data_IF_925462301085
#
_entry.id   IF_925462301085
#
_cell.length_a   1.000
_cell.length_b   1.000
_cell.length_c   1.000
_cell.angle_alpha   90.00
_cell.angle_beta   90.00
_cell.angle_gamma   90.00
#
_symmetry.space_group_name_H-M   'P 1'
#
loop_
_entity.id
_entity.type
_entity.pdbx_description
1 polymer ?
#
# COMPACT_ATOMS: atom_id res chain seq x y z
N UNK A 1 3.69 33.06 -7.72
CA UNK A 1 3.21 32.57 -6.50
C UNK A 1 2.69 31.14 -7.19
N UNK A 2 3.48 29.67 -6.24
CA UNK A 2 2.77 28.72 -6.42
C UNK A 2 1.15 28.19 -5.96
N UNK A 3 0.30 28.14 -7.20
CA UNK A 3 -0.88 27.84 -6.86
C UNK A 3 -1.21 26.75 -5.71
N UNK A 4 -2.25 26.39 -4.86
CA UNK A 4 -2.19 25.63 -4.12
C UNK A 4 -3.00 24.08 -4.40
N UNK A 5 -2.47 23.51 -3.99
CA UNK A 5 -3.07 21.97 -5.19
C UNK A 5 -4.36 21.56 -3.80
N UNK A 6 -4.88 20.91 -4.58
CA UNK A 6 -5.60 20.23 -3.95
C UNK A 6 -5.57 18.37 -4.04
N UNK A 7 -5.68 17.95 -3.17
CA UNK A 7 -4.93 16.31 -2.69
C UNK A 7 -6.10 15.36 -2.20
N UNK A 8 -6.21 14.38 -3.09
CA UNK A 8 -7.14 13.55 -1.83
C UNK A 8 -6.24 12.35 -1.38
N UNK A 9 -6.47 11.96 -0.41
CA UNK A 9 -6.32 11.02 0.80
C UNK A 9 -6.98 9.85 0.98
N UNK A 10 -6.40 8.78 0.45
CA UNK A 10 -7.11 7.52 0.61
C UNK A 10 -6.13 6.63 1.50
N UNK A 11 -5.70 6.75 2.31
CA UNK A 11 -4.67 5.90 3.25
C UNK A 11 -4.98 4.16 3.28
N UNK A 12 -4.07 3.95 4.06
CA UNK A 12 -3.96 2.03 4.47
C UNK A 12 -4.00 2.46 5.78
N UNK A 13 -4.63 1.65 6.96
CA UNK A 13 -4.53 1.39 8.32
C UNK A 13 -3.50 1.20 9.01
N UNK A 14 -3.74 1.24 10.10
CA UNK A 14 -2.24 1.07 11.05
C UNK A 14 -0.87 1.82 10.44
N UNK A 15 0.09 1.02 10.59
CA UNK A 15 1.35 1.58 10.56
C UNK A 15 1.21 2.41 9.09
N UNK A 16 0.68 1.77 8.03
CA UNK A 16 0.72 2.29 6.92
C UNK A 16 0.21 4.19 7.04
N UNK A 17 -0.65 4.40 7.75
CA UNK A 17 -1.15 5.38 8.33
C UNK A 17 -0.22 6.53 8.86
N UNK A 18 0.63 5.82 9.83
CA UNK A 18 1.13 6.46 10.85
C UNK A 18 2.39 7.49 10.05
N UNK A 19 2.89 7.02 8.97
CA UNK A 19 3.45 6.85 8.25
C UNK A 19 3.43 8.43 7.22
N UNK A 20 2.21 7.98 6.90
CA UNK A 20 1.56 8.99 5.98
C UNK A 20 1.17 10.34 6.60
N UNK A 21 0.61 9.90 7.81
CA UNK A 21 -0.04 11.23 8.85
C UNK A 21 0.72 12.41 8.56
N UNK A 22 1.86 12.21 9.08
CA UNK A 22 2.87 13.35 9.46
C UNK A 22 2.86 14.10 7.62
N UNK A 23 2.80 13.61 6.82
CA UNK A 23 3.13 14.17 5.23
C UNK A 23 2.05 15.09 4.94
N UNK A 24 0.62 14.20 5.03
CA UNK A 24 -1.10 14.89 5.13
C UNK A 24 -0.70 15.86 5.69
N UNK A 25 -0.59 16.21 6.74
CA UNK A 25 -0.36 17.52 7.41
C UNK A 25 0.47 18.56 7.48
N UNK A 26 1.82 17.80 7.12
CA UNK A 26 2.65 19.12 6.58
C UNK A 26 2.33 19.79 5.01
N UNK A 27 1.78 19.23 4.37
CA UNK A 27 1.11 19.33 2.66
C UNK A 27 -0.10 20.35 3.05
N UNK A 28 -0.93 20.01 4.18
CA UNK A 28 -1.70 20.98 4.85
C UNK A 28 -1.50 22.44 5.34
N UNK A 29 -0.37 22.45 5.68
CA UNK A 29 0.47 23.13 6.92
C UNK A 29 1.68 24.28 5.47
N UNK A 30 1.10 23.25 4.48
CA UNK A 30 1.83 24.27 3.09
C UNK A 30 0.98 24.84 2.49
N UNK A 31 -0.21 24.83 2.76
CA UNK A 31 -1.45 25.77 1.84
C UNK A 31 -2.39 25.43 1.26
N UNK A 32 -2.02 23.76 1.26
CA UNK A 32 -2.82 22.77 0.04
C UNK A 32 -4.06 22.08 0.61
N UNK A 33 -4.82 22.24 -0.31
CA UNK A 33 -6.66 22.14 -0.14
C UNK A 33 -6.12 20.13 0.25
N UNK A 34 -6.39 19.62 1.37
CA UNK A 34 -6.22 18.07 2.02
C UNK A 34 -7.56 17.44 2.08
N UNK A 35 -7.80 16.80 1.73
CA UNK A 35 -8.84 15.99 2.06
C UNK A 35 -8.77 14.78 2.08
N UNK A 36 -8.95 14.13 3.26
CA UNK A 36 -8.36 12.86 4.22
C UNK A 36 -9.79 11.73 4.10
N UNK A 37 -10.25 10.82 3.43
CA UNK A 37 -10.79 9.69 3.48
C UNK A 37 -10.60 8.73 4.56
N UNK A 38 -11.44 7.96 5.48
CA UNK A 38 -10.93 7.52 6.06
C UNK A 38 -12.75 6.74 6.21
N UNK A 39 -12.22 4.82 6.60
CA UNK A 39 -13.58 4.38 7.44
C UNK A 39 -13.73 4.87 8.98
N UNK A 40 -15.41 4.89 9.13
CA UNK A 40 -15.70 5.42 10.39
C UNK A 40 -15.14 4.42 11.77
N UNK A 41 -14.73 3.41 11.70
CA UNK A 41 -14.32 2.16 12.66
C UNK A 41 -12.63 2.25 11.81
N UNK A 42 -11.62 2.07 12.64
CA UNK A 42 -10.30 1.86 12.07
C UNK A 42 -9.28 1.53 13.45
N UNK A 43 -8.54 1.20 13.04
CA UNK A 43 -7.00 1.00 14.02
C UNK A 43 -6.40 2.18 14.23
N UNK A 44 -6.28 2.75 14.13
CA UNK A 44 -5.29 4.51 14.21
C UNK A 44 -5.76 5.29 13.48
N UNK A 45 -6.57 5.29 12.26
CA UNK A 45 -7.19 6.80 11.67
C UNK A 45 -8.02 7.78 12.62
N UNK A 46 -7.61 9.08 12.26
CA UNK A 46 -8.78 10.22 12.86
C UNK A 46 -8.18 11.22 12.18
N UNK A 47 -8.85 12.08 12.33
CA UNK A 47 -8.62 13.61 12.07
C UNK A 47 -6.84 13.98 11.97
N UNK A 48 -6.78 14.62 10.91
CA UNK A 48 -5.49 15.37 10.80
C UNK A 48 -5.50 16.63 10.91
N UNK A 49 -4.72 17.46 11.44
CA UNK A 49 -4.11 18.60 11.43
C UNK A 49 -4.07 19.57 9.80
N UNK A 50 -4.81 20.71 9.60
CA UNK A 50 -4.92 21.50 8.75
C UNK A 50 -5.31 20.45 7.38
N UNK A 51 -6.34 19.73 7.26
CA UNK A 51 -6.81 19.01 6.80
C UNK A 51 -8.47 18.52 6.68
N UNK A 52 -9.10 18.57 5.73
CA UNK A 52 -10.90 18.03 5.91
C UNK A 52 -10.46 16.43 6.20
N UNK A 53 -11.58 16.13 6.80
CA UNK A 53 -11.85 14.31 6.98
C UNK A 53 -12.60 14.37 6.67
N UNK A 54 -13.12 13.20 5.53
CA UNK A 54 -14.33 12.51 4.98
C UNK A 54 -14.28 11.25 5.87
N UNK A 55 -15.37 10.70 6.35
CA UNK A 55 -16.22 9.31 6.55
C UNK A 55 -16.51 8.31 5.60
N UNK A 56 -16.32 7.42 5.68
CA UNK A 56 -17.55 6.41 5.11
C UNK A 56 -18.13 5.05 5.87
N UNK A 57 -18.94 4.37 5.90
CA UNK A 57 -19.42 3.56 6.38
C UNK A 57 -18.92 1.86 6.43
N UNK A 58 -18.87 1.11 7.24
CA UNK A 58 -17.76 0.22 7.23
C UNK A 58 -18.64 -0.72 7.92
N UNK A 59 -18.53 -2.59 7.67
CA UNK A 59 -19.36 -3.50 8.52
C UNK A 59 -19.32 -4.22 9.77
N UNK A 60 -18.10 -3.41 9.82
CA UNK A 60 -17.32 -3.65 11.78
C UNK A 60 -17.08 -2.62 12.80
N UNK A 61 -17.04 -3.18 14.09
CA UNK A 61 -16.13 -2.04 14.98
C UNK A 61 -15.14 -2.09 15.14
N UNK A 62 -14.33 -1.24 15.66
CA UNK A 62 -12.96 -1.40 16.27
C UNK A 62 -12.72 -2.63 16.84
N UNK A 63 -13.48 -3.27 17.82
CA UNK A 63 -13.24 -4.31 18.77
C UNK A 63 -13.01 -5.45 17.85
N UNK A 64 -13.75 -5.40 16.69
CA UNK A 64 -13.95 -6.48 15.94
C UNK A 64 -12.71 -6.63 14.87
N UNK A 65 -12.14 -5.24 14.54
CA UNK A 65 -10.92 -5.14 13.84
C UNK A 65 -9.69 -4.98 14.70
N UNK A 66 -10.01 -5.17 15.60
CA UNK A 66 -8.47 -5.31 16.83
C UNK A 66 -8.38 -6.54 16.79
N UNK A 67 -9.64 -7.57 17.29
CA UNK A 67 -9.25 -8.77 17.81
C UNK A 67 -9.14 -9.60 16.13
N UNK A 68 -9.80 -9.09 15.22
CA UNK A 68 -9.07 -9.76 13.75
C UNK A 68 -7.82 -9.72 13.74
N UNK A 69 -7.33 -8.63 13.24
CA UNK A 69 -5.91 -8.33 13.37
C UNK A 69 -5.31 -9.28 14.44
N UNK A 70 -4.92 -9.31 15.53
CA UNK A 70 -4.78 -9.88 16.73
C UNK A 70 -4.89 -11.36 16.53
N UNK A 71 -5.31 -11.98 15.66
CA UNK A 71 -5.79 -13.46 15.65
C UNK A 71 -4.90 -13.97 14.38
N UNK A 72 -4.90 -12.76 13.46
CA UNK A 72 -4.47 -13.21 12.25
C UNK A 72 -2.32 -12.91 12.25
N UNK A 73 -2.47 -12.11 12.95
CA UNK A 73 -0.65 -11.77 13.54
C UNK A 73 -0.51 -12.86 14.20
N UNK A 74 -1.24 -13.60 15.38
CA UNK A 74 -1.23 -14.80 16.01
C UNK A 74 -1.01 -15.97 15.11
N UNK A 75 -1.79 -15.73 13.93
CA UNK A 75 -1.94 -17.38 13.02
C UNK A 75 -0.46 -16.99 12.14
N UNK A 76 0.19 -15.76 11.54
CA UNK A 76 1.57 -15.52 10.67
C UNK A 76 2.57 -15.55 11.54
N UNK A 77 2.51 -15.41 12.91
CA UNK A 77 3.83 -15.51 13.79
C UNK A 77 4.23 -17.05 14.10
N UNK A 78 2.74 -18.30 14.19
CA UNK A 78 3.00 -19.39 14.33
C UNK A 78 3.10 -20.27 13.14
N UNK A 79 3.52 -20.03 12.16
CA UNK A 79 3.63 -20.61 10.66
C UNK A 79 5.27 -20.99 10.62
N UNK A 80 5.32 -22.29 10.10
CA UNK A 80 6.83 -22.91 10.42
C UNK A 80 7.23 -22.52 9.07
N UNK A 81 8.33 -21.79 9.28
CA UNK A 81 9.55 -21.38 8.35
C UNK A 81 10.66 -22.00 8.38
N UNK A 82 11.12 -23.41 8.70
CA UNK A 82 11.99 -23.82 9.37
C UNK A 82 12.71 -24.30 7.83
N UNK A 83 11.95 -24.18 6.58
CA UNK A 83 12.77 -25.23 5.65
C UNK A 83 11.98 -24.14 4.09
N UNK A 84 12.63 -24.58 2.95
CA UNK A 84 12.27 -23.47 1.87
C UNK A 84 11.43 -24.09 1.73
N UNK A 85 10.42 -25.01 1.41
CA UNK A 85 9.21 -25.04 0.90
C UNK A 85 7.94 -24.87 2.48
N UNK A 86 9.18 -24.65 3.85
CA UNK A 86 7.63 -24.14 4.65
C UNK A 86 7.18 -22.05 4.66
N UNK A 87 8.69 -21.95 4.24
CA UNK A 87 8.65 -20.80 4.24
C UNK A 87 7.79 -20.00 2.68
N UNK A 88 7.57 -21.21 1.77
CA UNK A 88 7.15 -21.08 0.67
C UNK A 88 5.37 -21.38 0.83
N UNK A 89 4.99 -22.03 1.37
CA UNK A 89 3.79 -22.63 2.24
C UNK A 89 3.57 -21.20 2.98
N UNK A 90 4.70 -20.82 4.04
CA UNK A 90 3.81 -19.62 5.25
C UNK A 90 4.04 -18.39 3.74
N UNK A 91 4.29 -17.78 2.83
CA UNK A 91 4.31 -17.25 1.82
C UNK A 91 2.82 -16.80 1.45
N UNK A 92 2.25 -18.10 0.81
CA UNK A 92 1.05 -17.90 0.13
C UNK A 92 -0.28 -17.99 1.07
N UNK A 93 -0.04 -18.49 2.58
CA UNK A 93 -0.73 -18.14 3.56
C UNK A 93 -0.71 -17.28 3.85
N UNK A 94 0.20 -16.27 3.97
CA UNK A 94 0.71 -14.79 4.23
C UNK A 94 -0.23 -13.43 3.19
N UNK A 95 -0.16 -13.89 2.05
CA UNK A 95 -1.03 -13.31 0.69
C UNK A 95 -2.43 -13.94 1.11
N UNK A 96 -3.38 -14.77 1.56
CA UNK A 96 -4.29 -15.25 1.71
C UNK A 96 -5.05 -14.68 2.70
N UNK A 97 -4.63 -14.18 4.07
CA UNK A 97 -4.43 -13.73 5.16
C UNK A 97 -4.78 -11.93 4.69
N UNK A 98 -3.30 -11.43 4.04
CA UNK A 98 -3.51 -9.94 3.40
C UNK A 98 -4.79 -9.96 2.32
N UNK A 99 -5.21 -10.89 1.76
CA UNK A 99 -6.35 -10.38 0.73
C UNK A 99 -7.41 -9.98 1.50
N UNK A 100 -7.83 -10.69 2.64
CA UNK A 100 -8.72 -10.43 3.49
C UNK A 100 -8.92 -8.83 4.17
N UNK A 101 -7.80 -8.28 4.62
CA UNK A 101 -7.63 -6.82 4.63
C UNK A 101 -7.67 -6.20 4.39
N UNK A 102 -7.00 -6.36 3.14
CA UNK A 102 -6.53 -5.05 2.00
C UNK A 102 -8.28 -4.57 1.47
N UNK A 103 -8.99 -5.64 1.08
CA UNK A 103 -10.31 -5.61 0.48
C UNK A 103 -11.69 -5.05 1.46
N UNK A 104 -11.41 -5.14 2.83
CA UNK A 104 -11.85 -4.92 4.11
C UNK A 104 -12.62 -3.90 4.29
N UNK A 105 -12.78 -2.50 3.62
CA UNK A 105 -12.90 -1.55 3.37
C UNK A 105 -13.14 -1.03 2.05
N UNK A 106 -12.98 -1.97 0.63
CA UNK A 106 -13.27 -1.79 -0.49
C UNK A 106 -14.62 -1.57 -0.95
N UNK A 107 -15.81 -2.35 -0.13
CA UNK A 107 -16.68 -2.19 -0.42
C UNK A 107 -18.08 -1.01 0.09
N UNK A 108 -17.36 -0.44 1.28
CA UNK A 108 -17.40 0.69 1.77
C UNK A 108 -17.41 2.06 1.68
N UNK A 109 -16.51 2.04 0.61
CA UNK A 109 -16.23 3.10 -0.08
C UNK A 109 -16.24 3.26 -1.38
N UNK A 110 -16.42 2.18 -2.09
CA UNK A 110 -16.37 1.96 -3.92
C UNK A 110 -18.07 2.24 -4.13
N UNK A 111 -18.89 1.75 -3.41
CA UNK A 111 -20.12 1.11 -3.59
C UNK A 111 -20.84 2.21 -3.11
N UNK A 112 -20.44 3.24 -1.94
CA UNK A 112 -20.78 4.79 -1.87
C UNK A 112 -20.83 5.62 -3.07
N UNK A 113 -21.97 5.58 -3.82
CA UNK A 113 -21.90 6.46 -4.67
C UNK A 113 -22.41 8.03 -4.51
N UNK A 114 -22.73 8.36 -3.36
CA UNK A 114 -23.38 9.92 -3.38
C UNK A 114 -21.56 10.24 -3.01
N UNK A 115 -21.15 9.40 -2.16
CA UNK A 115 -19.50 9.49 -1.35
C UNK A 115 -18.86 9.94 -2.66
N UNK A 116 -18.67 9.17 -3.81
CA UNK A 116 -18.01 9.08 -4.92
C UNK A 116 -18.15 10.09 -5.75
N UNK A 117 -19.60 10.22 -5.60
CA UNK A 117 -20.23 11.69 -6.72
C UNK A 117 -19.37 12.64 -5.81
N UNK A 118 -19.67 12.68 -4.49
CA UNK A 118 -19.00 13.90 -3.48
C UNK A 118 -17.81 14.22 -3.97
N UNK A 119 -16.62 13.14 -4.07
CA UNK A 119 -15.27 13.36 -4.25
C UNK A 119 -15.23 13.93 -6.06
N UNK A 120 -16.06 13.37 -6.71
CA UNK A 120 -15.76 14.02 -8.00
C UNK A 120 -15.74 15.64 -8.30
N UNK A 121 -16.84 16.05 -7.52
CA UNK A 121 -17.23 17.23 -7.52
C UNK A 121 -15.75 18.32 -6.71
N UNK A 122 -15.32 17.68 -5.82
CA UNK A 122 -14.46 18.82 -5.57
C UNK A 122 -13.10 18.97 -6.59
N UNK A 123 -12.86 17.95 -7.71
CA UNK A 123 -12.04 18.52 -8.58
C UNK A 123 -10.83 18.49 -8.04
N UNK A 124 -10.44 17.30 -7.38
CA UNK A 124 -9.11 16.93 -7.45
C UNK A 124 -7.76 17.46 -8.27
N UNK A 125 -6.51 17.61 -7.87
CA UNK A 125 -5.45 17.74 -8.52
C UNK A 125 -4.59 16.59 -8.77
N UNK A 126 -4.51 15.56 -7.86
CA UNK A 126 -3.84 14.60 -7.56
C UNK A 126 -4.69 13.56 -6.34
N UNK A 127 -4.01 12.06 -6.68
CA UNK A 127 -3.98 11.52 -5.26
C UNK A 127 -3.49 10.56 -4.25
N UNK A 128 -3.10 10.90 -3.60
CA UNK A 128 -1.85 10.17 -2.67
C UNK A 128 -2.14 9.34 -1.93
N UNK A 129 -2.27 8.03 -1.57
CA UNK A 129 -2.66 6.78 -1.31
C UNK A 129 -1.76 6.02 -1.24
N UNK A 130 -1.59 5.11 -0.36
CA UNK A 130 -0.89 3.17 -0.13
C UNK A 130 -1.32 2.48 -0.50
N UNK A 131 -0.81 1.91 -1.72
CA UNK A 131 -0.99 0.72 -2.74
C UNK A 131 -1.21 -0.69 -1.85
N UNK A 132 -1.24 -0.72 -0.39
CA UNK A 132 -1.27 -1.47 0.34
C UNK A 132 -3.06 -2.39 0.42
N UNK A 133 -3.84 -1.51 0.50
CA UNK A 133 -5.12 -1.13 0.25
C UNK A 133 -5.14 -0.39 -1.29
N UNK A 134 -5.77 -1.51 -2.02
CA UNK A 134 -5.96 -1.00 -3.41
C UNK A 134 -7.09 -0.02 -3.73
N UNK A 135 -7.81 0.54 -2.97
CA UNK A 135 -9.31 0.87 -2.34
C UNK A 135 -8.95 2.78 -3.04
N UNK A 136 -7.92 2.91 -2.85
CA UNK A 136 -7.31 4.22 -3.30
C UNK A 136 -6.74 4.46 -4.75
N UNK A 137 -6.10 3.56 -4.40
CA UNK A 137 -5.92 3.77 -6.29
C UNK A 137 -6.61 3.22 -7.47
N UNK A 138 -7.72 2.37 -7.13
CA UNK A 138 -9.53 2.21 -7.74
C UNK A 138 -9.98 3.70 -7.87
N UNK A 139 -10.38 4.29 -6.61
CA UNK A 139 -11.01 5.90 -6.60
C UNK A 139 -9.89 6.76 -7.77
N UNK A 140 -8.66 7.12 -7.71
CA UNK A 140 -7.95 7.75 -8.59
C UNK A 140 -7.89 7.32 -9.82
N UNK A 141 -8.45 6.08 -10.12
CA UNK A 141 -8.66 5.43 -11.35
C UNK A 141 -9.54 6.05 -12.24
N UNK A 142 -11.11 5.67 -11.26
CA UNK A 142 -12.04 6.66 -10.87
C UNK A 142 -12.64 7.75 -11.37
N UNK A 143 -11.85 8.22 -10.88
CA UNK A 143 -12.04 10.01 -10.87
C UNK A 143 -10.65 10.76 -12.29
N UNK A 144 -9.92 9.54 -12.37
CA UNK A 144 -9.15 9.68 -13.89
C UNK A 144 -8.51 11.42 -13.78
N UNK A 145 -7.75 10.71 -12.16
CA UNK A 145 -6.45 12.00 -11.73
C UNK A 145 -5.27 10.93 -11.79
N UNK A 146 -3.98 11.85 -11.71
CA UNK A 146 -2.64 11.50 -11.27
C UNK A 146 -2.62 10.51 -10.03
N UNK A 147 -2.44 9.36 -9.82
CA UNK A 147 -2.01 8.56 -8.82
C UNK A 147 -0.55 8.72 -8.52
N UNK A 148 -0.13 9.72 -6.56
CA UNK A 148 1.07 9.23 -6.15
C UNK A 148 1.04 8.12 -5.29
N UNK A 149 1.60 6.81 -5.25
CA UNK A 149 1.62 5.74 -4.44
C UNK A 149 2.88 6.13 -3.76
N UNK A 150 2.42 6.19 -2.13
CA UNK A 150 3.37 6.15 -0.97
C UNK A 150 3.64 5.09 -0.36
N UNK A 151 4.61 3.78 -0.57
CA UNK A 151 4.51 2.54 0.40
C UNK A 151 6.08 2.42 0.43
N UNK A 152 6.38 1.41 1.49
CA UNK A 152 7.07 0.98 2.31
C UNK A 152 7.61 -0.43 1.78
N UNK A 153 6.80 -1.43 1.78
CA UNK A 153 7.10 -2.77 0.87
C UNK A 153 5.59 -3.28 0.78
N UNK A 154 5.42 -4.19 -0.23
CA UNK A 154 4.13 -5.01 -0.48
C UNK A 154 4.56 -6.43 -0.65
N UNK A 155 3.96 -7.18 -0.09
CA UNK A 155 3.87 -8.42 0.21
C UNK A 155 4.20 -9.12 -1.10
N UNK A 156 3.55 -8.99 -2.28
CA UNK A 156 3.66 -9.14 -3.64
C UNK A 156 4.41 -8.50 -4.69
N UNK A 157 4.86 -7.60 -4.16
CA UNK A 157 6.28 -6.65 -4.94
C UNK A 157 5.50 -6.38 -5.96
N UNK A 158 4.36 -5.91 -5.96
CA UNK A 158 3.47 -5.20 -6.99
C UNK A 158 4.64 -3.55 -7.66
N UNK A 159 5.46 -2.95 -6.64
CA UNK A 159 6.00 -1.84 -6.66
C UNK A 159 6.94 -2.22 -7.88
N UNK A 160 7.41 -3.25 -8.02
CA UNK A 160 8.73 -3.82 -9.11
C UNK A 160 7.54 -4.31 -10.23
N UNK A 161 6.72 -5.03 -10.23
CA UNK A 161 6.04 -5.43 -11.59
C UNK A 161 5.29 -4.44 -12.07
N UNK A 162 4.51 -3.34 -11.35
CA UNK A 162 3.53 -2.06 -12.22
C UNK A 162 4.77 -1.28 -12.52
N UNK A 163 5.96 -0.67 -11.60
CA UNK A 163 6.76 -0.18 -12.25
C UNK A 163 7.90 -0.37 -13.88
N UNK A 164 7.89 -1.89 -13.57
CA UNK A 164 8.51 -2.76 -14.44
C UNK A 164 10.03 -2.31 -14.16
N UNK A 165 10.50 -2.21 -12.86
CA UNK A 165 11.82 -2.21 -12.01
C UNK A 165 12.90 -3.49 -12.63
N UNK A 166 13.99 -3.43 -13.18
CA UNK A 166 14.30 -4.81 -13.21
C UNK A 166 14.86 -5.01 -12.16
N UNK A 167 14.76 -6.04 -11.02
CA UNK A 167 14.98 -6.96 -10.02
C UNK A 167 15.67 -8.11 -10.19
N UNK A 168 16.72 -8.45 -10.79
CA UNK A 168 17.37 -9.22 -11.25
C UNK A 168 18.04 -10.96 -10.17
N UNK A 169 16.76 -12.08 -10.58
CA UNK A 169 16.84 -13.00 -9.59
C UNK A 169 18.30 -13.50 -9.21
N UNK A 170 19.36 -13.41 -9.72
CA UNK A 170 21.38 -13.60 -9.15
C UNK A 170 21.21 -12.45 -8.11
N UNK A 171 20.87 -11.75 -8.16
CA UNK A 171 21.19 -10.87 -6.64
C UNK A 171 20.60 -10.25 -5.99
N UNK A 172 19.37 -9.87 -6.17
CA UNK A 172 18.53 -9.02 -6.24
C UNK A 172 17.40 -10.58 -4.96
N UNK A 173 17.68 -10.44 -4.38
CA UNK A 173 16.58 -11.46 -3.46
C UNK A 173 14.49 -11.47 -3.27
N UNK A 174 14.08 -12.34 -3.19
CA UNK A 174 12.41 -11.97 -3.13
C UNK A 174 12.32 -11.92 -1.91
N UNK A 175 11.76 -11.15 -1.30
CA UNK A 175 10.69 -11.40 0.02
C UNK A 175 10.65 -12.49 0.23
N UNK A 176 10.82 -12.16 1.71
CA UNK A 176 10.64 -13.68 2.49
C UNK A 176 11.22 -14.72 2.62
N UNK A 177 12.59 -14.55 1.76
CA UNK A 177 13.36 -15.90 1.83
C UNK A 177 14.18 -15.76 2.30
N UNK A 178 14.75 -14.68 3.09
CA UNK A 178 16.09 -14.35 4.23
C UNK A 178 17.30 -14.31 3.32
N UNK A 179 17.36 -14.36 1.73
CA UNK A 179 18.23 -14.36 1.14
C UNK A 179 19.14 -13.13 1.49
N UNK A 180 20.33 -12.88 1.20
CA UNK A 180 21.53 -11.70 1.05
C UNK A 180 21.40 -11.20 -0.77
N UNK A 181 21.94 -10.52 -0.98
CA UNK A 181 23.02 -10.25 -2.13
C UNK A 181 24.05 -11.44 -2.47
N UNK A 182 24.16 -12.01 -1.70
CA UNK A 182 25.45 -13.05 -1.43
C UNK A 182 24.77 -14.51 -1.51
N UNK A 183 24.50 -14.68 -2.42
CA UNK A 183 23.14 -15.97 -2.51
C UNK A 183 24.30 -17.35 -3.37
N UNK A 184 24.52 -18.61 -2.83
CA UNK A 184 25.12 -19.61 -3.47
C UNK A 184 23.77 -20.09 -4.25
N UNK A 185 24.37 -21.54 -5.68
CA UNK A 185 23.80 -21.81 -6.41
C UNK A 185 22.52 -21.84 -5.80
N UNK A 186 22.14 -23.01 -5.15
CA UNK A 186 20.69 -23.23 -4.57
C UNK A 186 20.01 -21.94 -4.44
N UNK A 187 20.52 -21.00 -3.39
CA UNK A 187 19.46 -19.85 -3.16
C UNK A 187 19.07 -19.19 -4.69
N UNK A 188 20.17 -19.14 -5.30
CA UNK A 188 19.63 -18.39 -6.96
C UNK A 188 18.87 -19.44 -7.42
N UNK A 189 18.43 -20.28 -7.57
CA UNK A 189 17.65 -21.24 -8.10
C UNK A 189 16.01 -20.96 -7.66
N UNK A 190 16.20 -21.01 -6.04
CA UNK A 190 14.99 -21.34 -5.14
C UNK A 190 14.50 -19.71 -5.57
N UNK A 191 15.57 -18.48 -5.62
CA UNK A 191 14.92 -17.33 -5.36
C UNK A 191 14.96 -17.21 -7.17
N UNK A 192 15.19 -17.68 -8.20
CA UNK A 192 14.23 -17.76 -9.64
C UNK A 192 12.87 -18.01 -9.58
N UNK A 193 12.97 -19.45 -9.11
CA UNK A 193 11.55 -20.08 -9.22
C UNK A 193 10.37 -19.03 -8.78
N UNK A 194 10.84 -18.31 -7.36
CA UNK A 194 9.89 -17.07 -6.34
C UNK A 194 10.00 -16.05 -7.24
N UNK A 195 10.65 -15.19 -8.14
CA UNK A 195 10.31 -14.61 -9.38
C UNK A 195 9.74 -14.76 -10.25
N UNK A 196 9.17 -15.78 -10.31
CA UNK A 196 9.04 -16.08 -11.90
C UNK A 196 7.04 -16.51 -11.02
N UNK A 197 7.18 -16.41 -9.87
CA UNK A 197 5.85 -17.17 -9.47
C UNK A 197 5.01 -15.80 -8.94
N UNK A 198 5.91 -14.65 -8.57
CA UNK A 198 5.55 -13.35 -8.35
C UNK A 198 4.43 -12.61 -8.73
N UNK A 199 4.74 -12.57 -10.16
CA UNK A 199 3.19 -12.30 -11.01
C UNK A 199 1.87 -12.94 -10.42
N UNK A 200 1.96 -14.61 -10.61
CA UNK A 200 0.94 -14.74 -10.35
C UNK A 200 0.74 -14.71 -8.04
N UNK A 201 1.38 -14.65 -7.90
CA UNK A 201 1.40 -14.16 -6.20
C UNK A 201 0.56 -12.70 -6.33
N UNK A 202 0.82 -11.71 -6.95
CA UNK A 202 -0.18 -10.16 -6.89
C UNK A 202 -1.50 -10.63 -7.59
N UNK A 203 -1.59 -11.44 -8.54
CA UNK A 203 -2.64 -11.83 -9.42
C UNK A 203 -3.72 -12.76 -8.07
N UNK A 204 -3.12 -13.50 -7.65
CA UNK A 204 -3.84 -14.27 -6.35
C UNK A 204 -4.23 -13.17 -4.82
N UNK A 205 -2.89 -12.01 -4.73
CA UNK A 205 -3.40 -11.26 -3.62
C UNK A 205 -4.75 -10.51 -4.06
N UNK A 206 -4.79 -9.81 -5.42
CA UNK A 206 -5.39 -8.94 -5.87
C UNK A 206 -6.63 -9.23 -6.95
N UNK A 207 -6.97 -10.45 -6.79
CA UNK A 207 -7.86 -11.39 -7.47
C UNK A 207 -9.51 -10.38 -7.28
N UNK A 208 -9.82 -10.69 -6.28
CA UNK A 208 -11.08 -9.77 -5.94
C UNK A 208 -11.03 -8.11 -6.08
N UNK A 209 -10.28 -7.81 -5.56
CA UNK A 209 -9.74 -6.45 -6.00
C UNK A 209 -10.33 -6.18 -7.74
N UNK A 210 -9.88 -6.72 -8.07
CA UNK A 210 -9.94 -6.63 -9.61
C UNK A 210 -11.46 -6.85 -10.25
N UNK A 211 -11.73 -7.64 -9.99
CA UNK A 211 -12.97 -7.93 -9.58
C UNK A 211 -14.04 -6.74 -9.21
N UNK A 212 -14.09 -6.40 -7.99
CA UNK A 212 -14.17 -5.17 -7.76
C UNK A 212 -13.85 -3.97 -8.51
N UNK A 213 -12.55 -3.29 -8.51
CA UNK A 213 -12.32 -2.37 -9.71
C UNK A 213 -12.89 -2.43 -11.17
N UNK A 214 -12.67 -4.03 -11.85
CA UNK A 214 -13.53 -3.86 -12.86
C UNK A 214 -14.75 -3.03 -12.70
N UNK A 215 -15.61 -3.74 -12.13
CA UNK A 215 -17.24 -3.51 -11.81
C UNK A 215 -17.36 -2.08 -11.75
N UNK A 216 -16.68 -1.44 -10.79
CA UNK A 216 -16.52 0.26 -10.54
C UNK A 216 -15.95 0.98 -11.53
N UNK A 217 -15.03 0.53 -12.48
CA UNK A 217 -14.81 1.42 -13.59
C UNK A 217 -15.62 1.16 -14.60
N UNK A 218 -16.30 -0.21 -14.84
CA UNK A 218 -16.80 -0.37 -16.19
C UNK A 218 -16.20 -1.22 -17.16
N UNK A 219 -14.90 -1.71 -17.10
CA UNK A 219 -14.09 -2.16 -18.02
C UNK A 219 -13.43 -3.49 -17.09
N UNK A 220 -13.11 -4.17 -17.73
CA UNK A 220 -11.59 -5.37 -17.05
C UNK A 220 -9.98 -4.21 -16.64
N UNK A 221 -9.99 -3.81 -15.44
CA UNK A 221 -9.01 -3.79 -15.19
C UNK A 221 -8.64 -4.76 -13.88
N UNK A 222 -6.81 -4.71 -14.06
CA UNK A 222 -5.98 -5.05 -13.16
C UNK A 222 -5.56 -4.11 -11.77
N UNK A 223 -5.46 -4.43 -10.85
CA UNK A 223 -4.73 -3.93 -9.62
C UNK A 223 -3.04 -3.43 -10.21
N UNK A 224 -2.23 -4.29 -10.87
CA UNK A 224 -1.12 -4.03 -11.55
C UNK A 224 -1.07 -2.96 -12.08
N UNK A 225 -1.91 -2.96 -13.61
CA UNK A 225 -1.93 -2.10 -14.50
C UNK A 225 -2.79 -0.87 -14.18
N UNK A 226 -3.54 -0.59 -12.89
CA UNK A 226 -3.63 0.67 -12.65
C UNK A 226 -2.36 0.82 -11.84
N UNK A 227 -1.99 0.54 -11.14
CA UNK A 227 -0.56 0.69 -10.56
C UNK A 227 0.54 0.79 -11.46
N UNK A 228 0.64 0.34 -12.56
CA UNK A 228 1.99 0.69 -13.66
C UNK A 228 1.33 2.36 -14.34
N UNK A 229 0.59 2.75 -14.03
CA UNK A 229 -0.03 4.26 -14.54
C UNK A 229 0.44 5.31 -13.51
N UNK A 230 1.26 4.95 -12.42
CA UNK A 230 1.36 5.98 -10.98
C UNK A 230 2.29 7.22 -11.62
N UNK A 231 2.05 8.26 -11.30
CA UNK A 231 2.86 10.10 -11.72
C UNK A 231 3.62 9.49 -11.38
N UNK A 232 3.65 9.12 -9.55
CA UNK A 232 4.72 9.42 -8.69
C UNK A 232 5.46 8.48 -7.37
N UNK A 233 6.19 7.65 -7.10
CA UNK A 233 6.20 6.80 -6.07
C UNK A 233 7.15 6.96 -5.02
N UNK A 234 6.47 7.07 -3.96
CA UNK A 234 6.91 7.53 -3.03
C UNK A 234 7.50 6.17 -2.23
N UNK A 235 9.01 5.76 -2.12
CA UNK A 235 9.54 4.60 -1.23
C UNK A 235 9.95 5.27 0.44
N UNK A 236 8.71 4.49 1.17
CA UNK A 236 9.19 4.70 2.15
C UNK A 236 10.85 3.72 3.33
N UNK A 237 11.90 3.57 2.41
CA UNK A 237 13.11 3.09 2.30
C UNK A 237 14.32 4.28 1.95
N UNK A 238 15.42 4.19 2.28
CA UNK A 238 16.20 4.50 1.54
C UNK A 238 17.33 3.56 0.78
N UNK A 239 18.15 3.84 -0.33
CA UNK A 239 19.33 2.74 -1.16
C UNK A 239 19.91 2.22 -0.23
N UNK A 240 20.34 2.75 1.15
CA UNK A 240 21.61 1.90 2.19
C UNK A 240 20.87 0.97 2.61
N UNK A 241 19.62 0.53 2.90
CA UNK A 241 18.72 -0.63 3.01
C UNK A 241 18.44 -1.49 2.49
N UNK A 242 17.91 -1.31 0.99
CA UNK A 242 17.65 -2.23 0.29
C UNK A 242 18.87 -2.60 -0.34
N UNK A 243 18.42 -3.37 -1.52
CA UNK A 243 19.20 -4.22 -2.10
C UNK A 243 19.08 -3.37 -3.66
N UNK A 244 20.70 -3.50 -3.93
CA UNK A 244 21.29 -2.42 -5.27
C UNK A 244 20.28 -2.53 -6.86
N UNK A 245 19.81 -2.23 -7.03
CA UNK A 245 18.69 -2.25 -8.17
C UNK A 245 18.33 -1.04 -8.98
N UNK A 246 18.13 -1.05 -10.76
CA UNK A 246 17.55 0.23 -11.10
C UNK A 246 16.07 0.80 -10.43
N UNK A 247 15.92 1.69 -10.87
CA UNK A 247 14.69 2.71 -10.09
C UNK A 247 14.59 3.48 -11.42
N UNK A 248 12.61 3.57 -12.02
CA UNK A 248 12.15 4.07 -12.79
C UNK A 248 12.68 5.53 -12.35
N UNK A 249 12.94 6.63 -12.76
CA UNK A 249 12.65 8.54 -12.78
C UNK A 249 11.53 8.78 -11.63
N UNK A 250 10.56 8.47 -12.09
CA UNK A 250 9.42 8.73 -10.90
C UNK A 250 9.26 7.84 -9.82
N UNK A 251 10.34 7.19 -9.34
CA UNK A 251 10.39 6.56 -7.96
C UNK A 251 11.22 6.75 -7.12
N UNK A 252 11.07 7.66 -6.00
CA UNK A 252 11.36 8.96 -5.27
C UNK A 252 11.52 7.88 -3.75
N UNK A 253 12.92 7.87 -3.26
CA UNK A 253 12.57 6.98 -2.17
C UNK A 253 13.03 8.20 -0.65
N UNK A 254 12.28 8.32 -0.25
CA UNK A 254 11.53 9.24 0.60
C UNK A 254 12.23 9.35 2.71
N UNK A 255 13.03 7.68 2.43
CA UNK A 255 13.18 6.90 4.19
C UNK A 255 11.96 7.01 4.63
N UNK A 256 12.64 6.86 6.06
CA UNK A 256 11.70 6.47 6.97
C UNK A 256 11.17 7.80 7.63
N UNK A 257 9.74 8.10 7.51
CA UNK A 257 9.02 8.82 8.15
C UNK A 257 8.48 9.42 9.29
N UNK A 258 8.37 8.36 10.09
CA UNK A 258 8.57 7.91 11.52
C UNK A 258 9.28 8.21 12.37
N UNK A 259 9.81 9.85 12.39
CA UNK A 259 11.18 10.26 13.35
C UNK A 259 10.02 11.26 14.35
N UNK A 260 9.53 11.23 15.35
CA UNK A 260 9.00 12.53 16.86
C UNK A 260 10.57 12.89 16.82
N UNK A 261 10.41 14.35 17.07
CA UNK A 261 11.15 14.71 18.01
C UNK A 261 11.65 13.86 19.12
N UNK A 262 13.04 13.13 19.76
CA UNK A 262 12.91 13.22 20.67
C UNK A 262 12.72 14.15 21.77
N UNK A 263 11.93 13.50 22.78
CA UNK A 263 11.50 14.19 24.31
C UNK A 263 12.77 13.76 25.09
N UNK A 264 13.34 14.88 25.91
CA UNK A 264 13.96 14.95 26.67
C UNK A 264 14.07 13.85 27.66
N UNK A 265 15.02 13.03 27.85
CA UNK A 265 14.56 12.19 28.97
C UNK A 265 14.02 12.89 30.36
N UNK A 266 12.91 11.85 30.74
CA UNK A 266 12.57 12.48 32.25
C UNK A 266 13.72 12.16 33.69
N UNK A 267 14.42 12.78 33.65
CA UNK A 267 15.22 12.70 35.32
C UNK A 267 14.52 12.04 36.32
#
# INVERSE_FOLDING_TARGET
LAEAGKLLIIPSDGSHWLGLKPIVEELGRRGNQVVVVIPEASLSMGPSEHTTTLTYPVNYTKAELEASVADEFNTILSIDISTDLAKFQAYIISLDILQMFILRNAEGLLFNKDLLKKLQEYNFDAILTDPFEPVGAIVGEYLSIPAIYMLINHPCGVDTLASQCPAPASYVPQAFTHFTDRMNLWQRSVNLVRTLIQPMACERMFARADEIASNVLERKASMVEIMSRAALWFLRFDFSVEFPRPVMPNMVMIGATVSQKTKPLSQ
#
